data_IF_852426404894
#
_entry.id   IF_852426404894
#
_cell.length_a   1.000
_cell.length_b   1.000
_cell.length_c   1.000
_cell.angle_alpha   90.00
_cell.angle_beta   90.00
_cell.angle_gamma   90.00
#
_symmetry.space_group_name_H-M   'P 1'
#
loop_
_entity.id
_entity.type
_entity.pdbx_description
1 polymer ?
#
# COMPACT_ATOMS: atom_id res chain seq x y z
N UNK A 1 -20.51 23.38 -7.12
CA UNK A 1 -21.72 23.59 -5.73
C UNK A 1 -22.91 24.35 -6.31
N UNK A 2 -23.68 24.70 -7.23
CA UNK A 2 -24.25 25.34 -7.91
C UNK A 2 -25.67 24.59 -8.03
N UNK A 3 -24.95 23.47 -8.94
CA UNK A 3 -25.74 22.03 -9.28
C UNK A 3 -26.55 21.48 -8.14
N UNK A 4 -25.74 21.33 -6.64
CA UNK A 4 -26.02 20.60 -5.57
C UNK A 4 -27.09 21.01 -4.90
N UNK A 5 -27.37 22.53 -4.97
CA UNK A 5 -28.04 23.65 -4.35
C UNK A 5 -29.85 23.57 -5.05
N UNK A 6 -29.10 23.62 -6.49
CA UNK A 6 -30.32 23.56 -7.31
C UNK A 6 -30.88 22.43 -7.44
N UNK A 7 -30.60 20.65 -7.30
CA UNK A 7 -31.21 20.06 -7.18
C UNK A 7 -31.46 19.51 -6.03
N UNK A 8 -31.23 19.86 -4.58
CA UNK A 8 -31.70 20.01 -3.15
C UNK A 8 -33.21 20.80 -3.16
N UNK A 9 -33.08 22.09 -4.04
CA UNK A 9 -34.19 23.02 -4.06
C UNK A 9 -35.30 21.75 -4.92
N UNK A 10 -35.00 21.46 -6.11
CA UNK A 10 -35.73 20.54 -6.63
C UNK A 10 -36.51 19.38 -6.02
N UNK A 11 -35.95 18.48 -5.04
CA UNK A 11 -36.24 17.84 -4.59
C UNK A 11 -36.44 17.97 -2.93
N UNK A 12 -36.58 19.12 -2.26
CA UNK A 12 -37.12 18.99 -0.99
C UNK A 12 -38.49 20.04 -1.19
N UNK A 13 -39.00 20.38 -2.39
CA UNK A 13 -39.69 21.27 -2.34
C UNK A 13 -41.37 19.88 -2.22
N UNK A 14 -42.68 20.53 -2.15
CA UNK A 14 -43.66 20.14 -1.96
C UNK A 14 -43.90 19.57 -4.08
N UNK A 15 -44.65 18.09 -3.84
CA UNK A 15 -44.80 18.02 -4.97
C UNK A 15 -45.80 18.84 -5.88
N UNK A 16 -46.48 19.85 -5.51
CA UNK A 16 -47.31 20.20 -6.34
C UNK A 16 -46.70 22.11 -6.56
N UNK A 17 -45.28 22.16 -6.39
CA UNK A 17 -44.28 22.86 -6.56
C UNK A 17 -43.12 22.19 -7.64
N UNK A 18 -42.82 21.23 -7.61
CA UNK A 18 -42.12 20.18 -8.36
C UNK A 18 -42.67 19.93 -9.47
N UNK A 19 -43.58 20.39 -10.02
CA UNK A 19 -44.63 20.34 -11.38
C UNK A 19 -43.78 21.69 -12.52
N UNK A 20 -44.21 22.83 -11.63
CA UNK A 20 -43.84 24.19 -12.06
C UNK A 20 -42.23 24.22 -12.44
N UNK A 21 -41.51 23.61 -11.66
CA UNK A 21 -39.50 23.47 -11.96
C UNK A 21 -39.49 22.78 -13.52
N UNK A 22 -39.62 23.35 -14.59
CA UNK A 22 -39.78 22.59 -15.79
C UNK A 22 -38.04 21.95 -16.08
N UNK A 23 -37.09 22.30 -15.46
CA UNK A 23 -35.56 21.51 -15.80
C UNK A 23 -35.38 20.70 -15.12
N UNK A 24 -35.28 19.66 -15.31
CA UNK A 24 -34.51 18.18 -13.96
C UNK A 24 -33.29 18.52 -14.25
N UNK A 25 -32.57 18.34 -12.92
CA UNK A 25 -30.89 18.48 -12.91
C UNK A 25 -30.64 17.16 -13.46
N UNK A 26 -29.82 17.49 -14.57
CA UNK A 26 -29.30 16.31 -15.15
C UNK A 26 -28.17 15.18 -14.02
N UNK A 27 -28.65 14.26 -14.39
CA UNK A 27 -27.66 13.01 -13.15
C UNK A 27 -26.66 12.52 -13.95
N UNK A 28 -25.36 13.14 -14.18
CA UNK A 28 -24.71 12.74 -15.33
C UNK A 28 -22.95 12.20 -13.51
N UNK A 29 -22.40 11.18 -14.16
CA UNK A 29 -21.51 10.50 -12.75
C UNK A 29 -21.13 11.55 -11.87
N UNK A 30 -20.10 13.01 -12.63
CA UNK A 30 -19.92 14.06 -11.66
C UNK A 30 -20.60 14.44 -11.11
N UNK A 31 -21.71 14.68 -11.07
CA UNK A 31 -22.69 15.01 -9.96
C UNK A 31 -23.45 13.99 -9.14
N UNK A 32 -23.64 12.91 -9.66
CA UNK A 32 -23.72 11.99 -9.00
C UNK A 32 -22.75 11.75 -7.74
N UNK A 33 -21.77 11.79 -8.32
CA UNK A 33 -20.60 11.83 -7.27
C UNK A 33 -20.52 12.91 -6.08
N UNK A 34 -21.05 13.96 -6.71
CA UNK A 34 -20.92 15.46 -5.98
C UNK A 34 -22.36 15.00 -4.62
N UNK A 35 -23.29 14.50 -5.26
CA UNK A 35 -24.42 14.61 -4.67
C UNK A 35 -24.35 12.86 -3.45
N UNK A 36 -23.86 12.05 -4.33
CA UNK A 36 -23.90 10.55 -3.25
C UNK A 36 -22.50 10.58 -2.20
N UNK A 37 -21.63 11.29 -2.42
CA UNK A 37 -20.63 11.34 -2.31
C UNK A 37 -19.66 11.01 -3.13
N UNK A 38 -17.95 11.07 -3.50
CA UNK A 38 -17.04 10.38 -3.77
C UNK A 38 -17.06 9.75 -2.56
N UNK A 39 -16.69 8.27 -2.68
CA UNK A 39 -16.50 7.21 -2.24
C UNK A 39 -14.74 7.97 -1.00
N UNK A 40 -14.87 7.64 -0.05
CA UNK A 40 -13.50 7.98 1.07
C UNK A 40 -12.41 7.54 0.00
N UNK A 41 -11.46 8.12 0.67
CA UNK A 41 -10.24 7.29 0.49
C UNK A 41 -10.00 5.80 1.42
N UNK A 42 -10.85 5.86 2.74
CA UNK A 42 -10.69 4.51 3.10
C UNK A 42 -11.61 3.85 2.84
N UNK A 43 -12.80 3.79 1.73
CA UNK A 43 -13.76 3.00 1.62
C UNK A 43 -13.14 2.72 0.28
N UNK A 44 -12.11 3.50 -1.19
CA UNK A 44 -11.60 3.56 -2.02
C UNK A 44 -10.49 2.08 -1.55
N UNK A 45 -9.63 2.30 -0.49
CA UNK A 45 -8.87 0.88 -0.04
C UNK A 45 -9.31 -0.32 0.27
N UNK A 46 -10.50 -0.08 0.87
CA UNK A 46 -11.46 -1.77 0.81
C UNK A 46 -11.11 -2.30 -0.18
N UNK A 47 -12.25 -1.51 -1.13
CA UNK A 47 -12.74 -1.88 -2.46
C UNK A 47 -11.60 -2.89 -2.84
N UNK A 48 -10.34 -1.64 -3.07
CA UNK A 48 -9.19 -2.38 -3.72
C UNK A 48 -8.60 -3.48 -2.99
N UNK A 49 -8.82 -3.92 -1.92
CA UNK A 49 -8.15 -4.89 -1.04
C UNK A 49 -9.34 -5.89 -1.40
N UNK A 50 -10.47 -5.68 -1.95
CA UNK A 50 -11.44 -6.85 -1.65
C UNK A 50 -11.65 -7.19 -3.37
N UNK A 51 -10.76 -6.52 -3.94
CA UNK A 51 -10.71 -6.81 -5.65
C UNK A 51 -9.50 -7.76 -6.06
N UNK A 52 -8.88 -7.53 -5.04
CA UNK A 52 -7.00 -7.75 -4.67
C UNK A 52 -7.56 -9.54 -4.05
N UNK A 53 -7.86 -9.46 -3.01
CA UNK A 53 -8.68 -10.75 -2.61
C UNK A 53 -9.28 -11.41 -3.08
N UNK A 54 -10.31 -11.14 -4.22
CA UNK A 54 -11.39 -12.12 -4.70
C UNK A 54 -10.69 -13.01 -5.93
N UNK A 55 -11.29 -14.54 -5.65
CA UNK A 55 -11.36 -15.14 -6.67
C UNK A 55 -11.81 -15.00 -8.15
N UNK A 56 -12.93 -14.09 -8.52
CA UNK A 56 -14.07 -13.88 -9.39
C UNK A 56 -12.85 -12.82 -10.03
N UNK A 57 -11.65 -11.88 -9.61
CA UNK A 57 -11.20 -11.07 -10.27
C UNK A 57 -9.57 -11.77 -11.01
N UNK A 58 -9.62 -11.49 -12.36
CA UNK A 58 -8.61 -12.13 -13.21
C UNK A 58 -6.79 -11.50 -12.57
N UNK A 59 -6.32 -11.46 -13.09
CA UNK A 59 -4.69 -11.06 -12.95
C UNK A 59 -4.58 -9.43 -13.07
N UNK A 60 -4.88 -9.55 -14.52
CA UNK A 60 -4.50 -7.83 -14.94
C UNK A 60 -5.24 -7.40 -14.07
N UNK A 61 -6.70 -6.99 -13.70
CA UNK A 61 -7.79 -6.11 -12.75
C UNK A 61 -7.07 -6.52 -11.43
N UNK A 62 -6.30 -7.55 -10.87
CA UNK A 62 -5.80 -7.60 -9.38
C UNK A 62 -4.39 -6.36 -9.60
N UNK A 63 -3.83 -6.33 -10.45
CA UNK A 63 -2.81 -5.47 -11.01
C UNK A 63 -3.28 -4.16 -10.92
N UNK A 64 -4.60 -3.84 -11.67
CA UNK A 64 -4.48 -2.35 -11.70
C UNK A 64 -5.48 -2.21 -10.15
N UNK A 65 -6.14 -2.84 -9.43
CA UNK A 65 -6.67 -2.70 -7.60
C UNK A 65 -5.34 -2.86 -6.96
N UNK A 66 -4.55 -3.24 -7.38
CA UNK A 66 -2.86 -3.21 -6.11
C UNK A 66 -2.34 -1.81 -6.94
N UNK A 67 -2.30 -1.11 -7.98
CA UNK A 67 -1.35 0.06 -8.15
C UNK A 67 -2.64 1.27 -7.53
N UNK A 68 -3.90 1.02 -7.62
CA UNK A 68 -4.62 2.10 -6.96
C UNK A 68 -4.53 1.93 -5.87
N UNK A 69 -4.05 1.09 -5.10
CA UNK A 69 -4.11 0.60 -3.38
C UNK A 69 -2.71 1.24 -3.07
N UNK A 70 -1.67 0.95 -3.70
CA UNK A 70 -0.39 1.54 -3.58
C UNK A 70 -0.16 3.07 -3.79
N UNK A 71 -1.05 3.35 -4.53
CA UNK A 71 -1.10 5.26 -4.78
C UNK A 71 -1.80 6.11 -3.49
N UNK A 72 -3.02 5.27 -2.78
CA UNK A 72 -3.60 5.36 -1.74
C UNK A 72 -2.47 5.31 -0.58
N UNK A 73 -1.90 4.57 -0.14
CA UNK A 73 -0.70 4.39 0.41
C UNK A 73 0.61 5.34 0.31
N UNK A 74 0.54 5.87 -0.39
CA UNK A 74 1.12 6.77 -0.48
C UNK A 74 1.60 7.63 0.58
N UNK A 75 -0.06 8.48 0.54
CA UNK A 75 -0.49 8.89 1.28
C UNK A 75 -0.30 8.75 3.25
N UNK A 76 0.22 9.57 3.90
CA UNK A 76 0.93 8.85 5.52
C UNK A 76 -0.38 8.54 5.98
N UNK A 77 -1.47 9.49 5.80
CA UNK A 77 -2.85 8.83 6.61
C UNK A 77 -3.17 7.52 6.19
N UNK A 78 -3.58 7.36 4.68
CA UNK A 78 -4.36 6.28 4.36
C UNK A 78 -2.88 4.99 4.93
N UNK A 79 -1.85 5.21 5.11
CA UNK A 79 -0.77 4.11 5.34
C UNK A 79 -1.05 4.02 7.00
N UNK A 80 -1.47 4.89 8.07
CA UNK A 80 -1.51 5.16 9.29
C UNK A 80 -3.22 3.98 9.08
N UNK A 81 -3.89 4.28 8.74
CA UNK A 81 -5.14 3.94 8.25
C UNK A 81 -5.73 2.73 8.32
N UNK A 82 -4.19 1.67 7.61
CA UNK A 82 -4.42 0.19 7.26
C UNK A 82 -4.42 -0.48 8.25
N UNK A 83 -4.52 -0.48 9.50
CA UNK A 83 -4.91 -0.55 10.75
C UNK A 83 -6.13 -0.97 11.29
N UNK A 84 -6.79 0.30 11.24
CA UNK A 84 -7.98 0.24 11.55
C UNK A 84 -8.83 -0.28 10.22
N UNK A 85 -8.72 -0.21 9.10
CA UNK A 85 -9.27 -1.02 8.66
C UNK A 85 -9.18 -2.31 8.18
N UNK A 86 -8.05 -2.84 8.79
CA UNK A 86 -8.11 -4.11 9.07
C UNK A 86 -7.17 -4.76 7.89
N UNK A 87 -6.74 -3.97 6.98
CA UNK A 87 -6.06 -4.08 5.69
C UNK A 87 -4.58 -5.17 5.65
N UNK A 88 -3.25 -4.47 7.19
CA UNK A 88 -2.20 -5.12 6.74
C UNK A 88 -2.33 -6.72 6.77
N UNK A 89 -3.44 -7.35 7.46
CA UNK A 89 -3.26 -9.06 7.33
C UNK A 89 -3.61 -9.48 6.15
N UNK A 90 -4.53 -8.46 4.94
CA UNK A 90 -4.58 -9.36 3.68
C UNK A 90 -3.40 -8.85 3.11
N UNK A 91 -3.04 -7.63 3.13
CA UNK A 91 -1.53 -7.50 2.47
C UNK A 91 -0.48 -8.44 2.80
N UNK A 92 -0.18 -8.67 4.08
CA UNK A 92 0.87 -9.45 4.34
C UNK A 92 0.46 -10.75 3.58
N UNK A 93 -0.63 -11.25 3.42
CA UNK A 93 -0.91 -12.43 3.06
C UNK A 93 -0.72 -12.30 1.67
N UNK A 94 -0.72 -11.51 0.81
CA UNK A 94 -0.17 -11.36 -0.71
C UNK A 94 1.19 -11.92 -0.76
N UNK A 95 2.42 -11.87 0.27
CA UNK A 95 3.36 -11.88 -0.15
C UNK A 95 3.52 -13.65 -0.05
N UNK A 96 2.20 -14.14 -0.03
CA UNK A 96 1.95 -16.41 -0.32
C UNK A 96 1.75 -16.38 -1.17
N UNK A 97 1.24 -15.41 -1.91
CA UNK A 97 1.00 -15.84 -3.48
C UNK A 97 0.98 -16.42 -4.42
N UNK A 98 0.88 -17.56 -4.99
CA UNK A 98 1.51 -18.20 -6.56
C UNK A 98 1.74 -17.21 -7.38
N UNK A 99 1.23 -15.95 -7.57
CA UNK A 99 1.42 -15.12 -8.67
C UNK A 99 2.24 -14.71 -8.36
N UNK A 100 3.75 -14.45 -9.03
CA UNK A 100 4.95 -13.28 -8.63
C UNK A 100 4.49 -11.56 -8.51
N UNK A 101 3.87 -11.27 -9.61
CA UNK A 101 2.90 -10.16 -9.37
C UNK A 101 2.31 -9.79 -7.77
N UNK A 102 1.53 -10.47 -7.97
CA UNK A 102 0.95 -10.16 -6.62
C UNK A 102 1.84 -10.04 -5.26
N UNK A 103 3.00 -10.93 -5.23
CA UNK A 103 4.24 -10.79 -4.31
C UNK A 103 4.77 -9.59 -4.41
N UNK A 104 4.86 -9.32 -5.91
CA UNK A 104 5.86 -8.28 -5.86
C UNK A 104 5.29 -6.63 -5.68
N UNK A 105 3.86 -6.43 -5.73
CA UNK A 105 2.89 -5.43 -5.78
C UNK A 105 2.87 -5.71 -3.98
N UNK A 106 2.38 -6.77 -3.59
CA UNK A 106 2.11 -6.55 -1.83
C UNK A 106 3.50 -6.03 -1.16
N UNK A 107 4.50 -6.84 -1.54
CA UNK A 107 6.39 -6.33 -0.80
C UNK A 107 5.95 -4.55 -1.51
N UNK A 108 5.65 -4.22 -2.22
CA UNK A 108 6.15 -3.01 -2.96
C UNK A 108 5.06 -1.86 -2.20
N UNK A 109 3.75 -2.19 -1.78
CA UNK A 109 2.85 -1.50 -0.98
C UNK A 109 3.26 -1.16 0.29
N UNK A 110 3.69 -2.18 0.85
CA UNK A 110 4.41 -2.10 2.49
C UNK A 110 5.90 -1.20 2.17
N UNK A 111 6.50 -1.55 0.80
CA UNK A 111 7.79 -0.61 1.21
C UNK A 111 7.12 0.66 0.51
N UNK A 112 6.25 1.35 0.43
CA UNK A 112 5.79 2.92 0.17
C UNK A 112 5.08 3.10 1.61
N UNK A 113 4.46 2.26 1.88
CA UNK A 113 3.52 2.61 3.60
C UNK A 113 4.31 2.65 4.43
N UNK A 114 5.57 2.27 5.22
CA UNK A 114 6.31 2.07 6.20
C UNK A 114 7.66 3.01 5.40
N UNK A 115 7.67 3.89 4.08
CA UNK A 115 8.83 4.76 3.77
C UNK A 115 8.43 5.73 4.84
N UNK A 116 9.50 6.60 5.67
CA UNK A 116 9.41 7.14 6.60
C UNK A 116 8.17 7.78 7.83
N UNK A 117 7.80 6.45 7.96
CA UNK A 117 6.74 6.21 8.79
C UNK A 117 6.68 4.93 9.71
N UNK A 118 7.32 5.85 10.81
CA UNK A 118 7.37 5.41 12.15
C UNK A 118 6.01 4.59 12.67
N UNK A 119 5.15 4.77 12.44
CA UNK A 119 3.61 4.26 12.70
C UNK A 119 3.74 2.77 12.36
N UNK A 120 3.56 3.42 10.89
CA UNK A 120 3.29 1.98 10.20
C UNK A 120 4.64 0.71 10.17
N UNK A 121 5.90 1.48 10.26
CA UNK A 121 7.26 0.36 10.66
C UNK A 121 7.03 -0.46 11.47
N UNK A 122 6.35 0.32 12.42
CA UNK A 122 5.93 -0.38 13.51
C UNK A 122 5.13 -1.44 14.15
N UNK A 123 4.00 -1.05 12.86
CA UNK A 123 2.75 -1.73 12.53
C UNK A 123 3.78 -2.93 12.23
N UNK A 124 3.90 -2.97 10.86
CA UNK A 124 4.77 -3.95 10.17
C UNK A 124 5.58 -4.87 10.91
N UNK A 125 6.30 -4.37 12.00
CA UNK A 125 6.88 -4.96 12.97
C UNK A 125 6.84 -5.90 13.60
N UNK A 126 5.52 -5.68 14.23
CA UNK A 126 4.49 -6.29 15.18
C UNK A 126 4.04 -7.27 14.47
N UNK A 127 3.59 -7.21 13.25
CA UNK A 127 2.98 -8.33 12.62
C UNK A 127 3.66 -9.54 12.14
N UNK A 128 5.15 -9.39 12.14
CA UNK A 128 6.27 -10.28 11.14
C UNK A 128 6.56 -10.30 10.05
N UNK A 129 5.88 -8.79 9.62
CA UNK A 129 6.11 -8.33 8.28
C UNK A 129 7.41 -8.37 7.58
N UNK A 130 8.59 -8.05 8.87
CA UNK A 130 10.05 -8.09 8.43
C UNK A 130 10.98 -9.49 8.02
N UNK A 131 10.36 -10.18 8.71
CA UNK A 131 10.60 -11.51 8.42
C UNK A 131 10.04 -12.03 7.10
N UNK A 132 8.56 -11.94 6.80
CA UNK A 132 8.26 -12.30 5.29
C UNK A 132 9.30 -11.33 4.21
N UNK A 133 9.72 -10.03 4.30
CA UNK A 133 10.22 -9.46 3.85
C UNK A 133 11.33 -9.73 3.25
N UNK A 134 12.27 -10.23 4.63
CA UNK A 134 13.46 -11.07 4.19
C UNK A 134 13.50 -12.25 3.69
N UNK A 135 12.96 -13.22 3.84
CA UNK A 135 12.69 -13.83 3.73
C UNK A 135 12.41 -14.23 1.80
N UNK A 136 11.28 -13.25 1.53
CA UNK A 136 10.70 -13.30 0.00
C UNK A 136 11.89 -12.51 -0.74
N UNK A 137 12.62 -11.69 -0.14
CA UNK A 137 14.27 -11.03 -0.38
C UNK A 137 15.17 -12.00 -1.05
N UNK A 138 15.50 -13.04 -0.05
CA UNK A 138 16.02 -13.75 -0.08
C UNK A 138 15.64 -14.96 -1.22
N UNK A 139 14.77 -15.33 -0.99
CA UNK A 139 14.11 -16.84 -2.19
C UNK A 139 13.27 -16.94 -2.98
N UNK A 140 12.57 -15.36 -3.06
CA UNK A 140 11.57 -15.50 -4.28
C UNK A 140 12.29 -16.06 -5.56
N UNK A 141 11.71 -16.72 -6.24
CA UNK A 141 12.51 -17.26 -7.51
C UNK A 141 12.29 -16.28 -8.52
N UNK A 142 11.54 -15.18 -8.43
CA UNK A 142 11.37 -13.92 -9.79
C UNK A 142 12.58 -12.93 -8.92
N UNK A 143 13.29 -12.86 -9.96
CA UNK A 143 13.71 -11.48 -9.36
C UNK A 143 13.26 -9.81 -9.12
N UNK A 144 12.55 -9.73 -9.73
CA UNK A 144 11.62 -8.51 -9.53
C UNK A 144 10.82 -8.23 -8.26
N UNK A 145 10.22 -9.34 -7.90
CA UNK A 145 9.82 -9.98 -6.47
C UNK A 145 10.78 -9.59 -5.19
N UNK A 146 12.01 -9.69 -5.38
CA UNK A 146 13.13 -10.09 -4.57
C UNK A 146 13.64 -8.50 -4.84
N UNK A 147 13.24 -7.54 -5.29
CA UNK A 147 14.25 -6.98 -5.78
C UNK A 147 12.68 -5.03 -4.93
N UNK A 148 11.74 -5.77 -5.32
CA UNK A 148 10.56 -5.06 -4.38
C UNK A 148 10.70 -5.30 -3.09
N UNK A 149 10.88 -6.31 -2.37
CA UNK A 149 11.44 -6.71 -1.30
C UNK A 149 12.44 -6.17 -0.27
N UNK A 150 13.73 -5.53 -1.09
CA UNK A 150 14.91 -4.83 -0.71
C UNK A 150 14.60 -3.64 -0.30
N UNK A 151 13.65 -3.24 -1.69
CA UNK A 151 12.92 -1.87 -1.55
C UNK A 151 12.14 -1.61 -0.50
N UNK A 152 11.24 -2.23 0.29
CA UNK A 152 10.65 -2.74 1.51
C UNK A 152 11.63 -2.61 2.55
N UNK A 153 12.62 -3.47 2.64
CA UNK A 153 13.93 -3.30 4.06
C UNK A 153 14.35 -1.73 3.63
N UNK A 154 14.88 -1.43 2.77
CA UNK A 154 15.22 -0.12 2.74
C UNK A 154 14.75 0.75 3.82
N UNK A 155 13.05 0.44 2.94
CA UNK A 155 11.67 1.99 3.92
C UNK A 155 12.12 1.11 5.54
N UNK A 156 11.83 -0.25 5.89
CA UNK A 156 12.02 -0.34 7.02
C UNK A 156 12.73 -0.03 8.12
N UNK A 157 14.45 -0.05 7.54
CA UNK A 157 15.40 -0.27 8.33
C UNK A 157 15.93 1.63 8.49
N UNK A 158 15.24 2.18 7.34
CA UNK A 158 15.75 3.84 7.55
C UNK A 158 14.87 4.74 8.27
N UNK A 159 15.50 5.56 9.69
CA UNK A 159 15.11 6.24 10.64
C UNK A 159 14.59 5.70 11.47
N UNK A 160 14.50 4.32 11.67
CA UNK A 160 14.05 3.26 12.62
C UNK A 160 14.75 2.14 12.68
N UNK A 161 15.22 2.00 14.62
CA UNK A 161 16.32 1.42 15.23
C UNK A 161 15.51 0.09 15.16
N UNK A 162 14.12 -0.89 15.52
CA UNK A 162 13.96 -1.46 15.93
C UNK A 162 13.85 -2.45 14.58
N UNK A 163 13.42 -1.90 13.15
CA UNK A 163 13.25 -2.53 12.26
C UNK A 163 14.97 -2.61 11.58
N UNK A 164 15.55 -1.67 12.09
CA UNK A 164 17.06 -2.06 11.21
C UNK A 164 17.38 -3.20 12.00
N UNK A 165 17.69 -3.24 13.72
CA UNK A 165 18.13 -4.60 14.42
C UNK A 165 17.41 -5.72 14.09
N UNK A 166 16.02 -5.59 13.75
CA UNK A 166 15.11 -6.71 13.14
C UNK A 166 15.27 -7.62 12.08
N UNK A 167 15.71 -6.36 10.71
CA UNK A 167 16.75 -6.95 9.63
C UNK A 167 17.75 -7.44 9.78
N UNK A 168 18.66 -6.59 10.64
CA UNK A 168 20.33 -7.39 10.83
C UNK A 168 20.12 -9.06 11.63
N UNK A 169 19.30 -9.12 12.23
CA UNK A 169 19.19 -10.51 12.56
C UNK A 169 18.60 -11.68 12.01
N UNK A 170 17.78 -11.35 10.89
CA UNK A 170 17.27 -12.28 10.23
C UNK A 170 18.23 -12.10 8.48
N UNK A 171 19.02 -11.12 8.07
CA UNK A 171 19.93 -10.69 6.47
C UNK A 171 20.92 -11.27 6.91
N UNK A 172 21.38 -11.97 6.10
CA UNK A 172 22.89 -12.72 6.43
C UNK A 172 24.42 -12.23 6.37
N UNK A 173 25.17 -12.96 7.08
CA UNK A 173 26.44 -12.21 7.32
C UNK A 173 27.08 -11.29 6.41
N UNK A 174 27.23 -12.14 4.71
CA UNK A 174 27.73 -11.83 4.07
C UNK A 174 26.96 -10.48 3.09
N UNK A 175 25.84 -10.13 3.77
CA UNK A 175 24.78 -8.78 3.20
C UNK A 175 25.11 -7.68 4.18
N UNK A 176 25.39 -7.79 5.67
CA UNK A 176 25.68 -7.05 6.45
C UNK A 176 27.19 -6.56 6.98
N UNK A 177 27.74 -8.06 6.62
CA UNK A 177 29.37 -7.88 7.06
C UNK A 177 30.16 -8.21 8.53
N UNK A 178 28.44 -8.38 9.78
CA UNK A 178 28.90 -7.77 11.06
C UNK A 178 29.22 -6.53 11.78
N UNK A 179 29.05 -5.61 10.70
CA UNK A 179 28.95 -4.16 11.31
C UNK A 179 28.05 -3.70 12.03
N UNK A 180 28.44 -2.72 12.88
CA UNK A 180 27.39 -2.11 13.90
C UNK A 180 26.98 -1.22 12.97
N UNK A 181 25.37 -0.78 12.28
CA UNK A 181 24.59 0.08 11.81
C UNK A 181 24.10 1.03 12.46
N UNK A 182 23.85 2.08 12.56
CA UNK A 182 23.20 3.60 12.84
C UNK A 182 21.99 3.81 11.78
N UNK A 183 21.17 3.95 12.30
CA UNK A 183 19.93 4.50 11.49
C UNK A 183 19.87 5.93 10.92
N UNK A 184 20.54 6.62 11.71
CA UNK A 184 20.90 7.78 10.77
C UNK A 184 22.16 8.04 10.08
N UNK A 185 22.67 6.90 9.70
CA UNK A 185 24.13 7.13 9.44
C UNK A 185 23.52 6.22 7.66
N UNK A 186 22.75 7.18 6.78
CA UNK A 186 22.28 7.07 5.93
C UNK A 186 23.20 6.48 4.44
N UNK A 187 24.70 6.91 4.82
CA UNK A 187 25.76 6.27 4.28
C UNK A 187 25.63 4.75 3.91
N UNK A 188 26.09 4.49 5.28
CA UNK A 188 26.21 3.04 5.93
C UNK A 188 24.90 2.04 5.65
N UNK A 189 23.69 2.47 5.77
CA UNK A 189 22.45 1.99 5.46
C UNK A 189 22.40 1.92 4.11
N UNK A 190 22.87 3.04 3.35
CA UNK A 190 22.84 2.97 1.96
C UNK A 190 23.74 1.85 1.09
N UNK A 191 24.90 1.28 1.66
CA UNK A 191 25.72 0.61 1.37
C UNK A 191 25.21 -0.93 1.83
N UNK A 192 24.53 -1.18 2.80
CA UNK A 192 23.58 -2.37 3.46
C UNK A 192 22.51 -2.48 2.25
N UNK A 193 21.72 -1.79 1.97
CA UNK A 193 20.96 -1.57 0.66
C UNK A 193 21.36 -2.05 -0.81
N UNK A 194 22.34 -1.56 -0.75
CA UNK A 194 22.98 -2.05 -2.22
C UNK A 194 23.62 -3.60 -2.59
N UNK A 195 23.91 -4.41 -1.05
CA UNK A 195 24.49 -5.30 -1.27
C UNK A 195 23.69 -6.39 -1.34
N UNK A 196 22.06 -6.11 -0.56
CA UNK A 196 20.79 -6.60 -0.19
C UNK A 196 20.10 -6.61 -1.53
N UNK A 197 20.30 -5.77 -2.27
CA UNK A 197 19.96 -5.20 -4.00
C UNK A 197 21.09 -6.27 -4.95
N UNK A 198 22.14 -6.26 -5.23
CA UNK A 198 23.48 -7.00 -5.09
C UNK A 198 22.74 -8.78 -4.94
N UNK A 199 22.45 -9.24 -3.72
CA UNK A 199 22.28 -10.18 -3.77
C UNK A 199 20.84 -10.47 -4.15
N UNK A 200 19.73 -9.78 -4.55
CA UNK A 200 18.60 -10.02 -5.03
C UNK A 200 18.53 -9.85 -6.36
N UNK A 201 19.04 -9.43 -7.18
CA UNK A 201 19.22 -9.89 -8.30
C UNK A 201 20.31 -10.96 -8.57
N UNK A 202 20.80 -11.87 -7.74
CA UNK A 202 21.32 -13.03 -7.97
C UNK A 202 23.03 -12.53 -8.25
N UNK A 203 23.76 -11.66 -7.61
CA UNK A 203 25.05 -11.48 -8.85
C UNK A 203 25.38 -11.64 -7.23
N UNK A 204 26.20 -12.65 -7.59
CA UNK A 204 27.53 -13.32 -6.32
C UNK A 204 28.77 -12.46 -6.89
#
# INVERSE_FOLDING_TARGET
>A
MDKVLAWSIENSAPADERAKIGKRTDLNPEFLAQLLGAPDEAQLMKQAMAAIESPEVDLENKEIAFDNFLQLCEGIDNANNLDNLKLWGPLINQLNSEEAVMRKYAAWTMGVAVQNNPKAQEKLLSLGGVEKLVELTLNDPVEAVRLKGALAISSVVRNFEEGLKRALELLPEDVHEGKDYDTSDMENIGGLIEKLRAKARGQQ
#
